data_IF_498000381100
#
_entry.id   IF_498000381100
#
_cell.length_a   1.000
_cell.length_b   1.000
_cell.length_c   1.000
_cell.angle_alpha   90.00
_cell.angle_beta   90.00
_cell.angle_gamma   90.00
#
_symmetry.space_group_name_H-M   'P 1'
#
loop_
_entity.id
_entity.type
_entity.pdbx_description
1 polymer ?
#
# COMPACT_ATOMS: atom_id res chain seq x y z
N UNK A 1 -20.27 -25.67 5.65
CA UNK A 1 -20.00 -24.86 4.47
C UNK A 1 -19.40 -25.37 3.15
N UNK A 2 -20.37 -25.82 2.21
CA UNK A 2 -20.26 -26.53 0.76
C UNK A 2 -18.72 -25.56 0.29
N UNK A 3 -18.17 -26.38 0.04
CA UNK A 3 -16.45 -26.22 -0.85
C UNK A 3 -16.62 -25.03 -1.57
N UNK A 4 -18.03 -25.32 -2.71
CA UNK A 4 -18.18 -24.18 -3.36
C UNK A 4 -18.75 -22.71 -3.47
N UNK A 5 -19.38 -22.87 -1.90
CA UNK A 5 -19.52 -21.40 -1.22
C UNK A 5 -18.29 -20.24 -0.86
N UNK A 6 -17.01 -21.70 -0.55
CA UNK A 6 -15.75 -21.06 -0.03
C UNK A 6 -14.77 -20.80 -1.53
N UNK A 7 -14.67 -21.75 -2.58
CA UNK A 7 -14.05 -21.11 -3.43
C UNK A 7 -14.53 -19.59 -4.23
N UNK A 8 -15.61 -19.15 -3.74
CA UNK A 8 -16.31 -17.75 -4.57
C UNK A 8 -16.10 -16.76 -3.82
N UNK A 9 -15.23 -16.87 -2.95
CA UNK A 9 -14.54 -16.18 -2.69
C UNK A 9 -13.96 -15.00 -2.58
N UNK A 10 -13.85 -13.59 -2.92
CA UNK A 10 -12.53 -13.02 -3.78
C UNK A 10 -11.30 -13.31 -2.94
N UNK A 11 -11.43 -13.40 -1.75
CA UNK A 11 -9.61 -13.98 -1.02
C UNK A 11 -9.14 -15.38 -1.32
N UNK A 12 -10.20 -16.37 -1.61
CA UNK A 12 -10.14 -17.58 -1.82
C UNK A 12 -8.73 -17.52 -2.98
N UNK A 13 -8.98 -17.07 -3.86
CA UNK A 13 -8.15 -16.70 -5.30
C UNK A 13 -6.36 -16.35 -4.80
N UNK A 14 -7.04 -14.89 -4.43
CA UNK A 14 -5.22 -14.72 -3.61
C UNK A 14 -4.81 -15.53 -2.41
N UNK A 15 -5.16 -16.26 -1.16
CA UNK A 15 -4.79 -17.05 -0.35
C UNK A 15 -4.32 -18.40 -1.95
N UNK A 16 -4.86 -18.82 -2.45
CA UNK A 16 -4.02 -20.10 -3.54
C UNK A 16 -3.25 -20.19 -4.44
N UNK A 17 -2.97 -18.35 -4.48
CA UNK A 17 -1.80 -17.62 -4.70
C UNK A 17 -0.56 -17.74 -4.11
N UNK A 18 -1.18 -17.19 -2.74
CA UNK A 18 0.29 -17.22 -2.17
C UNK A 18 0.67 -18.36 -1.39
N UNK A 19 -0.44 -19.81 -1.27
CA UNK A 19 0.13 -20.90 -0.77
C UNK A 19 0.96 -21.23 -2.57
N UNK A 20 0.46 -21.49 -3.40
CA UNK A 20 1.36 -21.55 -4.27
C UNK A 20 2.51 -21.32 -4.58
N UNK A 21 2.91 -19.76 -4.47
CA UNK A 21 4.04 -19.01 -4.01
C UNK A 21 5.27 -19.25 -3.05
N UNK A 22 4.14 -19.64 -1.97
CA UNK A 22 4.71 -20.07 -0.49
C UNK A 22 5.95 -21.44 -0.67
N UNK A 23 4.56 -22.60 -1.77
CA UNK A 23 5.35 -23.82 -1.90
C UNK A 23 6.62 -23.83 -2.73
N UNK A 24 6.61 -23.05 -3.63
CA UNK A 24 7.63 -23.18 -4.93
C UNK A 24 8.56 -22.89 -4.35
N UNK A 25 8.71 -21.24 -3.44
CA UNK A 25 9.89 -20.67 -2.20
C UNK A 25 10.27 -21.64 -1.38
N UNK A 26 9.51 -22.48 -0.71
CA UNK A 26 9.52 -23.56 0.27
C UNK A 26 10.69 -24.69 -0.51
N UNK A 27 10.60 -24.88 -1.68
CA UNK A 27 11.26 -25.62 -2.10
C UNK A 27 12.54 -25.53 -2.63
N UNK A 28 12.28 -24.33 -3.52
CA UNK A 28 13.47 -23.87 -4.54
C UNK A 28 14.54 -23.28 -3.06
N UNK A 29 13.99 -22.22 -2.31
CA UNK A 29 15.00 -21.47 -1.54
C UNK A 29 15.27 -22.67 0.01
N UNK A 30 14.84 -23.63 -0.03
CA UNK A 30 15.11 -24.27 1.27
C UNK A 30 14.69 -24.15 2.19
N UNK A 31 15.79 -24.29 3.44
CA UNK A 31 15.52 -24.63 4.66
C UNK A 31 15.77 -22.60 5.26
N UNK A 32 16.36 -22.00 4.37
CA UNK A 32 16.93 -20.02 4.74
C UNK A 32 15.50 -19.47 4.37
N UNK A 33 14.82 -19.96 3.50
CA UNK A 33 13.75 -18.90 3.08
C UNK A 33 12.55 -19.26 4.33
N UNK A 34 12.53 -19.95 5.23
CA UNK A 34 12.08 -20.50 6.21
C UNK A 34 12.02 -20.14 7.52
N UNK A 35 13.85 -19.68 7.71
CA UNK A 35 14.54 -19.25 9.03
C UNK A 35 14.11 -17.91 9.16
N UNK A 36 14.26 -17.25 10.76
CA UNK A 36 13.93 -16.43 10.92
C UNK A 36 14.31 -15.20 10.17
N UNK A 37 15.39 -15.35 9.75
CA UNK A 37 15.60 -13.89 8.74
C UNK A 37 15.61 -14.29 7.58
N UNK A 38 14.67 -15.18 6.90
CA UNK A 38 14.06 -15.58 5.77
C UNK A 38 12.64 -14.85 6.21
N UNK A 39 11.97 -15.53 7.12
CA UNK A 39 10.69 -14.73 7.44
C UNK A 39 10.72 -13.26 7.55
N UNK A 40 11.64 -12.91 8.26
CA UNK A 40 11.53 -11.41 8.58
C UNK A 40 11.86 -10.57 7.19
N UNK A 41 12.95 -11.14 6.48
CA UNK A 41 13.19 -10.91 4.98
C UNK A 41 11.44 -10.17 4.09
N UNK A 42 11.36 -11.47 4.02
CA UNK A 42 9.92 -10.60 3.14
C UNK A 42 8.74 -10.21 3.94
N UNK A 43 8.65 -10.59 5.36
CA UNK A 43 7.25 -10.01 6.34
C UNK A 43 7.52 -8.84 6.17
N UNK A 44 8.89 -7.80 6.56
CA UNK A 44 9.36 -6.63 6.41
C UNK A 44 8.73 -5.33 5.22
N UNK A 45 9.48 -6.49 4.17
CA UNK A 45 8.51 -6.05 2.70
C UNK A 45 6.98 -6.04 2.66
N UNK A 46 6.74 -6.95 3.21
CA UNK A 46 5.37 -6.85 3.56
C UNK A 46 4.30 -5.82 3.90
N UNK A 47 4.99 -5.64 5.34
CA UNK A 47 4.24 -4.81 6.77
C UNK A 47 4.23 -3.68 5.74
N UNK A 48 5.66 -3.06 5.36
CA UNK A 48 5.86 -1.75 4.65
C UNK A 48 4.98 -1.47 3.70
N UNK A 49 4.88 -2.47 2.69
CA UNK A 49 4.17 -2.18 1.75
C UNK A 49 2.41 -2.25 1.58
N UNK A 50 1.85 -3.51 2.43
CA UNK A 50 0.45 -3.82 3.43
C UNK A 50 0.25 -2.21 3.68
N UNK A 51 0.85 -1.60 4.16
CA UNK A 51 0.25 -0.38 4.82
C UNK A 51 -0.14 0.54 4.16
N UNK A 52 0.38 0.93 2.55
CA UNK A 52 0.22 1.98 1.79
C UNK A 52 -0.97 0.75 0.80
N UNK A 53 -0.60 -0.46 0.52
CA UNK A 53 -1.82 -1.24 -0.22
C UNK A 53 -3.07 -1.21 -0.26
N UNK A 54 -3.23 -0.99 1.28
CA UNK A 54 -4.91 -1.62 1.47
C UNK A 54 -5.37 0.01 1.41
N UNK A 55 -5.07 0.89 1.92
CA UNK A 55 -5.87 2.42 1.25
C UNK A 55 -5.93 2.69 -0.25
N UNK A 56 -4.58 2.26 -0.42
CA UNK A 56 -4.44 2.17 -2.52
C UNK A 56 -6.01 1.15 -2.69
N UNK A 57 -6.13 -0.39 -2.48
CA UNK A 57 -6.74 -0.91 -2.40
C UNK A 57 -8.36 -0.14 -2.40
N UNK A 58 -8.44 0.68 -1.13
CA UNK A 58 -10.03 1.13 -1.13
C UNK A 58 -10.30 2.08 -2.06
N UNK A 59 -8.78 3.30 -2.51
CA UNK A 59 -9.18 4.07 -3.78
C UNK A 59 -9.58 3.13 -5.19
N UNK A 60 -8.75 2.08 -5.70
CA UNK A 60 -9.05 1.26 -6.18
C UNK A 60 -10.53 0.49 -6.51
N UNK A 61 -11.54 0.09 -4.89
CA UNK A 61 -12.48 -0.32 -5.17
C UNK A 61 -13.25 0.93 -5.09
N UNK A 62 -13.07 2.02 -5.07
CA UNK A 62 -13.98 3.26 -5.27
C UNK A 62 -13.89 3.59 -6.78
N UNK A 63 -13.12 3.25 -7.56
CA UNK A 63 -12.43 3.39 -9.23
C UNK A 63 -11.69 4.56 -9.03
N UNK A 64 -10.71 4.95 -8.24
CA UNK A 64 -9.36 5.90 -8.50
C UNK A 64 -8.34 5.75 -7.88
N UNK A 65 -7.49 6.07 -8.59
CA UNK A 65 -5.79 5.71 -8.35
C UNK A 65 -5.41 6.75 -7.79
N UNK A 66 -4.22 6.34 -6.83
CA UNK A 66 -3.44 7.09 -6.41
C UNK A 66 -1.62 6.82 -6.35
N UNK A 67 -1.52 7.72 -7.22
CA UNK A 67 0.34 7.18 -7.66
C UNK A 67 1.10 8.27 -7.07
N UNK A 68 0.46 9.18 -6.48
CA UNK A 68 1.16 10.53 -5.79
C UNK A 68 2.33 10.10 -4.38
N UNK A 69 1.73 8.50 -3.74
CA UNK A 69 2.22 7.84 -2.71
C UNK A 69 3.88 8.06 -3.05
N UNK A 70 4.50 7.70 -4.43
CA UNK A 70 5.67 7.57 -4.71
C UNK A 70 6.40 8.97 -4.34
N UNK A 71 5.72 10.04 -3.97
CA UNK A 71 6.47 11.59 -3.78
C UNK A 71 6.16 11.34 -2.29
N UNK A 72 4.89 11.38 -1.74
CA UNK A 72 4.52 11.33 -0.30
C UNK A 72 5.69 10.50 0.35
N UNK A 73 5.96 9.45 0.20
CA UNK A 73 7.18 8.05 1.07
C UNK A 73 8.48 9.24 1.11
N UNK A 74 8.73 9.51 0.38
CA UNK A 74 10.41 10.43 0.20
C UNK A 74 9.99 11.61 0.49
N UNK A 75 8.84 12.35 0.30
CA UNK A 75 8.59 13.69 1.05
C UNK A 75 8.17 13.57 2.68
N UNK A 76 7.43 12.24 3.12
CA UNK A 76 7.48 12.35 4.89
C UNK A 76 8.77 11.83 5.40
N UNK A 77 9.75 10.90 5.06
CA UNK A 77 10.77 11.14 5.33
C UNK A 77 11.73 12.04 5.38
N UNK A 78 11.95 13.03 4.38
CA UNK A 78 12.80 14.49 3.94
C UNK A 78 12.21 15.21 5.34
N UNK A 79 10.68 15.40 5.60
CA UNK A 79 10.24 16.26 6.41
C UNK A 79 10.45 16.26 7.68
N UNK A 80 10.33 14.65 8.41
CA UNK A 80 10.75 14.12 9.71
C UNK A 80 12.11 14.38 9.94
N UNK A 81 13.32 14.40 8.79
CA UNK A 81 14.63 14.44 8.78
C UNK A 81 14.97 15.91 8.80
N UNK A 82 14.23 17.31 8.32
CA UNK A 82 14.27 18.30 8.10
C UNK A 82 14.16 18.71 9.31
N UNK A 83 12.95 18.68 10.19
CA UNK A 83 12.28 19.21 11.14
C UNK A 83 12.63 18.72 12.49
N UNK A 84 13.14 17.43 12.68
CA UNK A 84 14.16 16.46 13.75
C UNK A 84 15.25 16.11 13.51
N UNK A 85 15.80 15.77 12.54
CA UNK A 85 17.54 15.34 12.45
C UNK A 85 17.91 16.75 12.07
N UNK A 86 17.86 18.15 11.05
CA UNK A 86 18.23 19.24 10.81
C UNK A 86 17.88 20.08 11.83
N UNK A 87 16.77 20.49 12.44
CA UNK A 87 16.41 21.41 12.99
C UNK A 87 16.43 21.06 14.61
N UNK A 88 16.79 19.86 14.83
CA UNK A 88 16.62 19.34 16.40
C UNK A 88 15.62 19.44 17.32
N UNK A 89 13.56 19.70 16.25
CA UNK A 89 12.47 20.14 16.70
C UNK A 89 12.36 18.42 17.42
N UNK A 90 11.95 18.18 18.58
CA UNK A 90 11.26 16.81 18.95
C UNK A 90 10.24 16.05 18.14
N UNK A 91 11.04 15.01 18.27
CA UNK A 91 10.52 13.80 16.83
C UNK A 91 8.72 13.83 16.71
N UNK A 92 8.02 14.05 18.04
CA UNK A 92 6.14 14.20 17.88
C UNK A 92 6.25 15.10 17.14
N UNK A 93 6.61 16.18 17.08
CA UNK A 93 5.90 17.32 16.27
C UNK A 93 6.82 17.40 15.14
N UNK A 94 7.79 16.63 14.70
CA UNK A 94 7.94 15.97 13.25
C UNK A 94 7.17 15.40 12.89
N UNK A 95 6.53 14.45 13.70
CA UNK A 95 5.55 13.10 13.05
C UNK A 95 3.91 14.02 12.83
N UNK A 96 3.88 15.26 13.67
CA UNK A 96 2.78 15.60 12.96
C UNK A 96 2.35 16.52 12.14
N UNK A 97 3.53 17.00 11.89
CA UNK A 97 3.72 17.65 10.54
C UNK A 97 4.07 17.15 9.80
N UNK A 98 4.71 15.90 9.35
CA UNK A 98 4.87 15.04 8.33
C UNK A 98 3.70 14.51 7.84
N UNK A 99 2.73 14.01 8.92
CA UNK A 99 1.57 13.10 8.51
C UNK A 99 0.56 14.58 8.34
N UNK A 100 0.29 16.04 9.24
CA UNK A 100 -0.22 16.87 8.85
C UNK A 100 -0.34 17.14 6.61
N UNK A 101 1.10 17.62 6.51
CA UNK A 101 1.59 17.94 5.35
C UNK A 101 1.57 16.76 4.65
N UNK A 102 1.18 15.24 4.66
CA UNK A 102 0.60 14.44 3.89
C UNK A 102 -1.02 14.50 3.52
N UNK A 103 -1.58 14.69 4.55
CA UNK A 103 -3.37 14.41 4.57
C UNK A 103 -3.47 15.86 3.59
N UNK A 104 -2.68 16.84 3.69
CA UNK A 104 -2.62 18.12 3.30
C UNK A 104 -2.55 17.62 1.09
N UNK A 105 -1.41 17.00 1.03
CA UNK A 105 -1.19 16.57 -0.17
C UNK A 105 -2.32 15.55 -0.55
N UNK A 106 -3.02 14.28 0.07
CA UNK A 106 -3.98 13.70 -0.10
C UNK A 106 -5.62 14.70 -0.35
N UNK A 107 -5.47 15.88 0.65
CA UNK A 107 -7.12 16.46 0.22
C UNK A 107 -6.61 17.89 -1.36
N UNK A 108 -5.23 17.73 -1.34
CA UNK A 108 -5.01 18.47 -2.84
C UNK A 108 -5.65 17.51 -3.55
N UNK A 109 -5.38 16.48 -4.13
CA UNK A 109 -5.66 15.42 -5.00
C UNK A 109 -7.17 14.85 -4.86
N UNK A 110 -7.34 15.06 -3.75
CA UNK A 110 -9.15 14.98 -3.76
C UNK A 110 -10.03 15.30 -4.17
N UNK A 111 -9.80 16.85 -3.44
CA UNK A 111 -10.32 18.07 -4.51
C UNK A 111 -10.27 18.61 -5.66
N UNK A 112 -9.33 18.45 -6.13
CA UNK A 112 -8.63 18.30 -7.74
C UNK A 112 -9.73 17.20 -8.61
N UNK A 113 -9.41 16.27 -8.41
CA UNK A 113 -10.56 14.70 -8.64
C UNK A 113 -12.19 15.01 -8.39
N UNK A 114 -12.23 15.72 -7.68
CA UNK A 114 -14.09 15.65 -7.28
C UNK A 114 -14.51 17.35 -7.67
N UNK A 115 -13.62 18.34 -8.25
CA UNK A 115 -14.28 19.59 -8.61
C UNK A 115 -13.71 19.10 -9.95
N UNK A 116 -12.80 18.71 -11.02
CA UNK A 116 -12.34 18.57 -11.73
C UNK A 116 -13.29 17.64 -12.96
N UNK A 117 -13.29 16.88 -14.25
CA UNK A 117 -13.14 16.04 -14.95
C UNK A 117 -11.69 15.49 -15.33
N UNK A 118 -10.52 15.60 -14.72
CA UNK A 118 -9.40 14.86 -14.86
C UNK A 118 -9.44 13.83 -14.11
N UNK A 119 -8.97 12.66 -14.90
CA UNK A 119 -8.58 11.50 -14.06
C UNK A 119 -7.70 10.95 -12.99
N UNK A 120 -7.78 10.39 -11.72
CA UNK A 120 -7.30 10.99 -10.73
C UNK A 120 -5.66 10.32 -10.79
N UNK A 121 -5.82 9.24 -12.12
CA UNK A 121 -4.18 9.30 -12.18
C UNK A 121 -3.36 10.23 -12.39
N UNK A 122 -3.92 11.18 -13.61
CA UNK A 122 -3.22 12.59 -14.27
C UNK A 122 -3.18 13.13 -13.04
N UNK A 123 -4.17 13.50 -12.14
CA UNK A 123 -3.91 14.30 -10.87
C UNK A 123 -3.14 13.56 -10.22
N UNK A 124 -2.68 12.85 -9.88
CA UNK A 124 -2.02 12.08 -8.70
C UNK A 124 -0.32 12.32 -9.79
N UNK A 125 -0.43 11.96 -10.77
CA UNK A 125 1.00 11.97 -11.26
C UNK A 125 1.30 13.25 -11.55
N UNK A 126 0.51 14.78 -11.71
CA UNK A 126 1.31 16.08 -11.52
C UNK A 126 1.87 15.93 -10.05
N UNK A 127 0.66 15.95 -9.23
CA UNK A 127 1.10 15.65 -7.71
C UNK A 127 2.09 14.90 -7.03
N UNK A 128 2.91 13.78 -8.09
CA UNK A 128 3.93 13.17 -7.45
C UNK A 128 5.31 14.05 -8.39
N UNK A 129 5.12 14.49 -8.79
CA UNK A 129 6.08 15.30 -9.75
C UNK A 129 6.38 16.44 -8.63
N UNK A 130 5.31 17.13 -8.81
CA UNK A 130 5.74 17.96 -7.90
C UNK A 130 5.61 18.14 -6.31
N UNK A 131 5.14 16.80 -5.28
CA UNK A 131 6.15 16.70 -4.70
C UNK A 131 7.47 15.91 -4.50
N UNK A 132 7.95 15.30 -5.56
CA UNK A 132 9.27 15.02 -5.30
C UNK A 132 9.92 16.14 -5.86
N UNK A 133 9.72 17.09 -7.06
CA UNK A 133 10.62 18.10 -7.25
C UNK A 133 10.60 18.99 -5.86
N UNK A 134 9.48 19.53 -5.48
CA UNK A 134 9.65 20.57 -3.99
C UNK A 134 10.03 19.89 -3.58
N UNK A 135 10.09 18.48 -2.73
CA UNK A 135 10.92 17.85 -1.94
C UNK A 135 12.51 18.08 -1.98
N UNK A 136 13.09 17.91 -3.05
CA UNK A 136 14.32 17.77 -3.76
C UNK A 136 15.03 19.35 -3.14
N UNK A 137 13.99 20.30 -3.99
CA UNK A 137 14.49 21.81 -4.13
C UNK A 137 14.44 22.52 -2.67
N UNK A 138 13.41 21.98 -1.39
CA UNK A 138 13.59 22.24 0.03
C UNK A 138 14.48 21.50 0.45
N UNK A 139 14.68 19.99 0.30
CA UNK A 139 16.32 19.40 0.98
C UNK A 139 17.31 20.03 0.33
N UNK A 140 17.87 20.76 -0.53
CA UNK A 140 18.86 20.83 -0.85
C UNK A 140 19.11 22.48 -0.23
N UNK A 141 18.10 23.06 -0.43
CA UNK A 141 18.35 25.22 -0.20
C UNK A 141 18.80 25.26 1.38
N UNK A 142 17.56 23.97 1.91
CA UNK A 142 17.53 24.23 4.14
C UNK A 142 18.79 23.42 4.07
N UNK A 143 19.11 22.17 3.64
CA UNK A 143 19.99 21.14 4.82
C UNK A 143 21.66 20.74 3.59
N UNK A 144 21.23 21.57 2.50
CA UNK A 144 23.06 21.31 1.46
C UNK A 144 22.90 20.21 1.09
N UNK A 145 21.65 18.97 0.93
CA UNK A 145 21.90 17.77 0.55
C UNK A 145 20.50 16.74 0.82
N UNK A 146 20.58 15.85 0.01
CA UNK A 146 19.17 14.88 -0.40
C UNK A 146 19.29 14.02 0.69
N UNK A 147 20.02 13.90 1.76
CA UNK A 147 20.05 12.86 3.14
C UNK A 147 20.50 13.30 4.25
N UNK A 148 19.66 13.34 5.15
CA UNK A 148 19.76 14.30 6.31
C UNK A 148 19.36 13.12 7.22
N UNK A 149 20.26 13.35 8.18
CA UNK A 149 20.63 12.01 10.00
C UNK A 149 19.59 12.43 10.93
N UNK A 150 18.98 11.70 10.97
CA UNK A 150 17.96 11.47 12.17
C UNK A 150 18.22 10.97 13.44
N UNK A 151 18.58 11.75 14.33
CA UNK A 151 18.76 10.99 15.71
C UNK A 151 17.48 10.29 16.23
N UNK A 152 16.36 9.92 16.54
CA UNK A 152 15.56 9.82 17.63
C UNK A 152 15.61 8.88 18.64
N UNK A 153 14.47 9.49 19.59
CA UNK A 153 14.83 8.71 20.73
C UNK A 153 14.44 7.76 21.29
N UNK A 154 14.93 7.25 22.17
CA UNK A 154 14.84 5.22 22.24
C UNK A 154 13.00 4.82 22.23
N UNK A 155 12.04 5.90 22.93
CA UNK A 155 10.82 6.04 23.12
C UNK A 155 10.42 5.92 21.18
N UNK A 156 10.44 6.44 20.71
CA UNK A 156 10.09 6.80 19.17
C UNK A 156 10.96 5.79 18.37
N UNK A 157 12.36 4.96 18.75
CA UNK A 157 12.92 4.03 18.05
C UNK A 157 11.82 2.47 18.52
N UNK A 158 11.66 2.42 20.08
CA UNK A 158 11.12 1.48 20.39
C UNK A 158 9.13 1.17 19.47
N UNK A 159 8.66 2.03 19.20
CA UNK A 159 7.57 2.69 18.39
C UNK A 159 7.78 2.62 17.28
N UNK A 160 8.53 2.82 16.57
CA UNK A 160 8.15 3.28 15.15
C UNK A 160 9.45 2.73 14.21
N UNK A 161 10.52 2.15 14.88
CA UNK A 161 11.94 2.35 14.12
C UNK A 161 12.48 1.09 15.20
N UNK A 162 12.07 0.09 15.45
CA UNK A 162 13.15 -0.50 16.29
C UNK A 162 12.71 -2.15 15.46
N UNK A 163 13.74 -3.17 15.79
CA UNK A 163 13.56 -4.39 15.37
C UNK A 163 13.54 -5.46 16.97
N UNK A 164 12.44 -6.34 16.52
CA UNK A 164 12.40 -7.17 17.35
C UNK A 164 13.02 -8.34 17.10
N UNK A 165 14.12 -8.83 18.23
CA UNK A 165 14.77 -10.39 18.16
C UNK A 165 15.93 -9.82 17.34
N UNK A 166 15.97 -8.28 16.90
CA UNK A 166 17.41 -8.16 15.85
C UNK A 166 16.98 -8.13 14.40
N UNK A 167 15.52 -8.56 13.86
CA UNK A 167 15.32 -9.24 12.63
C UNK A 167 13.52 -8.44 12.29
N UNK A 168 12.86 -8.54 12.96
CA UNK A 168 11.46 -8.57 12.47
C UNK A 168 11.64 -6.70 13.02
N UNK A 169 10.87 -6.17 11.97
CA UNK A 169 10.74 -4.72 12.09
C UNK A 169 9.18 -4.77 13.08
N UNK A 170 9.26 -3.71 14.21
CA UNK A 170 8.45 -3.12 14.92
C UNK A 170 7.06 -2.33 13.96
N UNK A 171 7.38 -2.53 12.94
CA UNK A 171 5.83 -1.92 11.71
C UNK A 171 5.37 -3.30 11.21
N UNK A 172 5.92 -4.44 11.45
CA UNK A 172 4.53 -5.44 11.45
C UNK A 172 3.57 -5.27 12.18
N UNK A 173 3.58 -5.00 13.65
CA UNK A 173 2.72 -4.98 14.17
C UNK A 173 1.90 -3.87 13.80
N UNK A 174 1.85 -2.50 13.49
CA UNK A 174 1.07 -1.70 13.03
C UNK A 174 0.24 -2.14 11.80
N UNK A 175 1.20 -3.45 10.82
CA UNK A 175 0.57 -3.31 9.63
C UNK A 175 -0.17 -4.31 10.04
N UNK A 176 -0.27 -5.67 10.85
CA UNK A 176 -1.48 -6.39 11.42
C UNK A 176 -2.54 -5.58 12.15
N UNK A 177 -2.49 -4.52 13.00
CA UNK A 177 -3.42 -4.14 13.88
C UNK A 177 -3.96 -2.79 12.65
N UNK A 178 -3.56 -2.50 11.48
CA UNK A 178 -4.25 -1.37 10.97
C UNK A 178 -5.05 -2.28 10.31
N UNK A 179 -4.56 -3.90 9.80
CA UNK A 179 -4.58 -4.36 8.41
C UNK A 179 -6.53 -5.14 9.35
N UNK A 180 -6.92 -5.21 10.53
CA UNK A 180 -7.80 -5.72 11.38
C UNK A 180 -8.41 -4.02 11.66
N UNK A 181 -7.88 -2.85 11.88
CA UNK A 181 -9.03 -1.30 11.78
C UNK A 181 -10.04 -1.75 10.25
N UNK A 182 -8.80 -1.57 9.54
CA UNK A 182 -9.22 -1.90 7.92
C UNK A 182 -9.99 -2.83 7.59
N UNK A 183 -10.42 -4.02 7.85
CA UNK A 183 -11.32 -5.29 7.89
C UNK A 183 -12.41 -4.50 8.42
N UNK A 184 -12.34 -4.09 9.48
CA UNK A 184 -14.27 -3.31 10.52
C UNK A 184 -14.36 -2.21 9.54
N UNK A 185 -13.69 -1.11 9.02
CA UNK A 185 -13.66 -0.38 8.44
C UNK A 185 -14.61 -0.45 6.91
N UNK A 186 -13.52 -1.90 5.86
CA UNK A 186 -14.03 -2.13 4.81
C UNK A 186 -15.78 -2.68 5.45
N UNK A 187 -15.69 -3.70 5.60
CA UNK A 187 -16.60 -5.05 5.80
C UNK A 187 -17.66 -5.18 6.69
N UNK A 188 -17.29 -3.84 7.73
CA UNK A 188 -18.13 -3.91 8.64
C UNK A 188 -18.80 -2.76 9.37
N UNK A 189 -18.77 -1.35 8.90
CA UNK A 189 -18.79 -0.14 8.22
C UNK A 189 -19.96 0.16 7.24
N UNK A 190 -21.19 1.42 7.22
CA UNK A 190 -21.42 1.86 6.37
C UNK A 190 -20.45 2.61 5.27
N UNK A 191 -19.38 3.02 5.73
CA UNK A 191 -18.46 3.58 4.45
C UNK A 191 -17.88 2.07 3.71
N UNK A 192 -17.66 1.10 4.05
CA UNK A 192 -17.45 0.12 2.95
C UNK A 192 -18.20 -0.03 2.42
N UNK A 193 -19.52 -0.03 2.39
CA UNK A 193 -20.51 -0.28 1.43
C UNK A 193 -20.93 0.98 0.57
N UNK A 194 -20.74 2.16 1.04
CA UNK A 194 -20.32 3.25 0.49
C UNK A 194 -18.91 3.66 -1.12
N UNK A 195 -18.34 2.85 -0.22
CA UNK A 195 -16.84 2.55 -1.11
C UNK A 195 -17.21 1.27 -2.64
N UNK A 196 -18.49 0.08 -2.12
CA UNK A 196 -18.21 -0.48 -2.97
C UNK A 196 -19.25 0.08 -3.95
N UNK A 197 -20.43 1.33 -3.55
CA UNK A 197 -21.31 1.47 -4.07
C UNK A 197 -20.58 2.70 -5.16
N UNK A 198 -19.88 3.48 -4.86
CA UNK A 198 -19.11 4.52 -5.30
C UNK A 198 -17.89 3.64 -6.02
N UNK A 199 -17.43 3.01 -6.23
CA UNK A 199 -17.08 2.72 -7.17
C UNK A 199 -17.53 1.49 -8.36
N UNK A 200 -19.36 0.94 -8.56
CA UNK A 200 -19.52 0.11 -8.78
C UNK A 200 -20.25 1.22 -9.68
N UNK A 201 -20.70 2.52 -9.09
CA UNK A 201 -21.25 3.47 -10.26
C UNK A 201 -21.28 4.71 -9.59
N UNK A 202 -20.35 5.53 -10.02
CA UNK A 202 -20.77 6.88 -9.19
C UNK A 202 -22.11 7.70 -8.92
N UNK A 203 -22.77 7.90 -9.86
CA UNK A 203 -23.91 8.41 -10.43
C UNK A 203 -24.78 8.25 -9.48
N UNK A 204 -25.30 6.83 -9.93
CA UNK A 204 -26.00 6.32 -9.00
C UNK A 204 -26.40 6.57 -7.22
N UNK A 205 -24.88 5.87 -6.95
CA UNK A 205 -24.60 6.08 -5.20
C UNK A 205 -24.34 7.50 -5.46
N UNK A 206 -24.62 8.87 -6.07
CA UNK A 206 -25.04 9.94 -5.32
C UNK A 206 -26.42 10.18 -5.16
N UNK A 207 -26.91 9.72 -5.98
CA UNK A 207 -28.37 9.57 -6.49
C UNK A 207 -29.24 8.93 -4.83
N UNK A 208 -28.16 7.98 -4.53
CA UNK A 208 -28.67 7.47 -3.40
C UNK A 208 -28.41 7.99 -1.90
N UNK A 209 -27.78 9.46 -2.11
CA UNK A 209 -27.76 10.13 -0.90
C UNK A 209 -26.22 9.58 -0.41
N UNK A 210 -25.46 8.64 -0.79
CA UNK A 210 -24.17 8.89 -0.67
C UNK A 210 -23.27 9.84 -0.76
N UNK A 211 -22.52 10.45 0.41
CA UNK A 211 -21.70 11.92 0.32
C UNK A 211 -20.38 11.33 -0.66
N UNK A 212 -20.32 10.72 -2.04
CA UNK A 212 -19.24 10.73 -2.77
C UNK A 212 -18.01 11.73 -2.66
N UNK A 213 -18.14 12.79 -2.77
CA UNK A 213 -17.09 13.80 -2.87
C UNK A 213 -16.90 13.66 -1.47
N UNK A 214 -17.12 13.97 -0.28
CA UNK A 214 -16.69 13.71 0.81
C UNK A 214 -15.70 11.98 1.50
N UNK A 215 -16.20 11.04 0.52
CA UNK A 215 -15.85 10.03 0.51
C UNK A 215 -14.35 9.91 -0.04
N UNK A 216 -14.64 9.98 -1.43
CA UNK A 216 -13.20 10.19 -1.99
C UNK A 216 -11.97 11.30 -1.65
N UNK A 217 -12.49 12.20 -1.11
CA UNK A 217 -11.12 13.27 -0.53
C UNK A 217 -10.84 12.27 0.72
N UNK A 218 -11.53 11.76 1.60
CA UNK A 218 -11.72 10.94 2.55
C UNK A 218 -10.66 9.92 2.80
N UNK A 219 -10.40 8.82 1.04
CA UNK A 219 -9.85 8.06 0.97
C UNK A 219 -8.27 8.32 0.31
N UNK A 220 -8.20 9.66 -0.75
CA UNK A 220 -7.07 9.81 -1.03
C UNK A 220 -5.98 10.44 0.33
N UNK A 221 -6.64 11.25 1.37
CA UNK A 221 -6.09 11.11 2.60
C UNK A 221 -5.98 10.27 3.21
N UNK A 222 -6.28 9.23 3.31
CA UNK A 222 -5.47 8.05 4.05
C UNK A 222 -4.68 7.51 3.51
N UNK A 223 -4.92 7.33 1.79
CA UNK A 223 -3.58 7.08 0.85
C UNK A 223 -2.09 7.31 1.53
N UNK A 224 -2.62 9.12 1.69
CA UNK A 224 -1.48 9.91 1.58
C UNK A 224 -0.88 9.77 2.98
N UNK A 225 -1.58 9.49 4.05
CA UNK A 225 -1.12 9.30 5.39
C UNK A 225 -0.60 7.97 5.69
N UNK A 226 -1.07 7.39 5.06
CA UNK A 226 -0.93 5.89 5.08
C UNK A 226 0.86 5.93 4.47
N UNK A 227 0.47 6.52 3.07
CA UNK A 227 2.38 6.20 2.99
C UNK A 227 3.13 7.24 3.54
N UNK A 228 2.92 8.36 4.12
CA UNK A 228 3.78 9.29 5.25
C UNK A 228 4.10 8.52 6.06
N UNK A 229 2.99 7.65 7.06
CA UNK A 229 3.80 6.97 7.75
C UNK A 229 4.74 5.78 7.39
N UNK A 230 4.52 5.09 6.35
CA UNK A 230 5.57 4.36 5.86
C UNK A 230 7.03 5.15 5.72
N UNK A 231 6.70 6.15 5.41
CA UNK A 231 8.24 7.08 4.88
C UNK A 231 9.01 7.68 6.28
N UNK A 232 8.10 8.01 7.74
CA UNK A 232 8.45 8.64 8.38
C UNK A 232 8.86 7.94 9.52
N UNK A 233 8.45 6.38 9.26
CA UNK A 233 8.96 5.03 10.18
C UNK A 233 10.10 4.40 9.63
N UNK A 234 10.68 4.72 8.19
CA UNK A 234 11.80 4.34 7.34
C UNK A 234 12.84 4.85 7.89
N UNK A 235 12.72 6.64 7.98
CA UNK A 235 13.07 6.96 8.38
C UNK A 235 13.92 7.19 9.85
N UNK A 236 13.04 7.23 10.90
CA UNK A 236 13.33 6.40 12.04
C UNK A 236 14.30 5.45 12.17
N UNK A 237 13.53 4.42 11.54
CA UNK A 237 14.23 3.44 11.38
C UNK A 237 15.95 2.83 11.18
N UNK A 238 16.43 3.51 10.17
CA UNK A 238 17.15 3.39 9.29
C UNK A 238 18.29 4.94 9.91
N UNK A 239 17.54 5.61 10.63
CA UNK A 239 18.88 7.21 11.05
C UNK A 239 18.76 8.21 9.76
N UNK A 240 18.02 7.92 8.92
CA UNK A 240 18.71 8.39 7.61
C UNK A 240 17.14 9.37 7.19
N UNK A 241 17.09 9.93 6.19
CA UNK A 241 15.89 10.68 5.47
C UNK A 241 16.58 10.90 4.35
N UNK A 242 15.75 10.25 3.34
CA UNK A 242 16.39 10.86 1.72
C UNK A 242 15.35 10.57 1.11
N UNK A 243 15.79 10.84 -0.22
CA UNK A 243 14.27 12.00 -1.05
C UNK A 243 14.20 10.41 -2.06
N UNK A 244 14.92 9.57 -2.21
CA UNK A 244 14.73 8.65 -3.14
C UNK A 244 14.79 7.47 -2.95
N UNK A 245 13.59 6.91 -2.08
CA UNK A 245 13.00 5.71 -1.81
C UNK A 245 11.20 5.18 -2.04
N UNK A 246 11.16 6.11 -2.68
CA UNK A 246 9.81 5.79 -2.79
C UNK A 246 8.70 5.37 -3.68
N UNK A 247 9.38 6.03 -5.03
CA UNK A 247 9.02 5.39 -6.50
C UNK A 247 8.60 3.80 -6.77
N UNK A 248 9.30 2.99 -5.82
CA UNK A 248 9.13 1.14 -5.97
C UNK A 248 7.70 1.13 -5.34
N UNK A 249 6.95 1.92 -4.68
CA UNK A 249 5.87 1.86 -3.63
C UNK A 249 4.44 1.41 -4.77
N UNK A 250 4.60 2.78 -5.74
CA UNK A 250 3.96 2.97 -6.70
C UNK A 250 3.39 2.10 -7.34
N UNK A 251 4.19 1.15 -8.05
CA UNK A 251 3.86 -0.19 -8.65
C UNK A 251 3.69 -1.36 -7.77
N UNK A 252 4.14 -1.67 -6.86
CA UNK A 252 4.43 -2.50 -5.84
C UNK A 252 3.10 -3.02 -5.14
N UNK A 253 2.51 -1.50 -4.62
CA UNK A 253 1.11 -1.28 -4.37
C UNK A 253 0.15 -1.98 -5.13
N UNK A 254 -0.04 -1.78 -6.33
CA UNK A 254 -0.80 -1.61 -7.37
C UNK A 254 -0.65 -2.95 -7.78
N UNK A 255 0.14 -3.54 -7.80
CA UNK A 255 0.42 -4.95 -7.91
C UNK A 255 0.22 -5.96 -6.89
N UNK A 256 0.25 -5.72 -5.87
CA UNK A 256 -0.08 -6.65 -4.20
C UNK A 256 -1.72 -6.76 -3.99
N UNK A 257 -2.47 -4.93 -4.84
CA UNK A 257 -3.58 -4.88 -4.65
C UNK A 257 -4.07 -5.94 -5.75
N UNK A 258 -3.88 -5.81 -6.85
CA UNK A 258 -4.21 -6.78 -8.02
C UNK A 258 -3.88 -7.99 -7.23
N UNK A 259 -3.08 -8.49 -7.11
CA UNK A 259 -3.02 -9.88 -6.69
C UNK A 259 -3.93 -10.15 -5.50
N UNK A 260 -4.07 -9.43 -4.55
CA UNK A 260 -4.93 -9.54 -3.53
C UNK A 260 -7.06 -9.54 -4.32
N UNK A 261 -6.96 -9.54 -5.34
CA UNK A 261 -8.28 -9.51 -6.05
C UNK A 261 -9.02 -8.48 -5.95
N UNK A 262 -8.45 -6.96 -6.16
CA UNK A 262 -9.45 -5.77 -5.97
C UNK A 262 -9.15 -5.75 -7.45
N UNK A 263 -10.80 -5.45 -8.44
CA UNK A 263 -10.67 -4.61 -9.42
C UNK A 263 -9.85 -3.82 -10.14
N UNK A 264 -9.26 -3.61 -11.12
CA UNK A 264 -8.99 -2.03 -11.87
C UNK A 264 -10.40 -1.45 -11.95
N UNK A 265 -11.51 -1.79 -12.21
CA UNK A 265 -12.62 -1.35 -12.53
C UNK A 265 -13.27 -0.87 -11.12
N UNK A 266 -12.89 -1.05 -10.48
CA UNK A 266 -13.91 -0.54 -8.90
C UNK A 266 -14.57 -1.47 -8.75
N UNK A 267 -15.25 -1.45 -7.51
CA UNK A 267 -16.60 -2.21 -6.96
C UNK A 267 -16.55 -3.49 -6.14
N UNK A 268 -15.16 -3.79 -6.34
CA UNK A 268 -14.55 -5.08 -5.67
C UNK A 268 -13.44 -5.45 -5.59
N UNK A 269 -13.45 -5.98 -4.16
CA UNK A 269 -11.87 -6.24 -3.60
C UNK A 269 -12.47 -6.78 -1.96
N UNK A 270 -11.39 -6.85 -1.05
CA UNK A 270 -11.41 -7.31 0.04
C UNK A 270 -9.65 -6.78 0.87
N UNK A 271 -10.13 -6.46 1.89
CA UNK A 271 -8.85 -6.26 2.42
C UNK A 271 -8.03 -7.45 2.98
N UNK A 272 -8.65 -8.81 3.24
CA UNK A 272 -8.27 -9.91 3.65
C UNK A 272 -7.24 -10.52 1.86
N UNK A 273 -7.71 -10.19 1.23
CA UNK A 273 -7.33 -10.39 -0.41
C UNK A 273 -5.93 -9.78 -0.77
N UNK A 274 -5.78 -8.40 -0.21
CA UNK A 274 -4.95 -7.24 -0.50
C UNK A 274 -3.90 -8.01 0.57
N UNK A 275 -4.07 -8.30 1.94
CA UNK A 275 -3.00 -8.56 3.06
C UNK A 275 -2.60 -10.29 2.15
N UNK A 276 -2.94 -10.80 1.65
CA UNK A 276 -2.70 -11.89 0.85
C UNK A 276 -1.87 -11.42 -0.31
N UNK A 277 -2.34 -10.71 -1.01
CA UNK A 277 -1.49 -10.02 -2.16
C UNK A 277 0.00 -9.90 -1.90
N UNK A 278 -0.11 -8.58 -0.50
CA UNK A 278 1.13 -8.03 -0.03
C UNK A 278 2.15 -9.28 0.03
N UNK A 279 1.31 -10.33 0.77
CA UNK A 279 2.83 -11.33 1.33
C UNK A 279 3.26 -12.03 0.37
N UNK A 280 2.19 -12.68 -0.90
CA UNK A 280 2.80 -12.59 -2.24
C UNK A 280 3.82 -12.07 -2.24
N UNK A 281 3.54 -11.05 -2.83
CA UNK A 281 4.51 -9.95 -3.63
C UNK A 281 5.69 -9.73 -2.84
N UNK A 282 5.61 -9.69 -1.60
CA UNK A 282 6.74 -9.56 -0.91
C UNK A 282 7.86 -11.04 -0.98
N UNK A 283 7.18 -12.35 -0.63
CA UNK A 283 7.91 -13.68 -1.18
C UNK A 283 8.02 -13.70 -2.33
N UNK A 284 8.10 -13.09 -3.55
CA UNK A 284 8.14 -13.08 -4.70
C UNK A 284 9.38 -11.96 -4.98
N UNK A 285 9.07 -10.91 -4.29
CA UNK A 285 10.69 -9.96 -4.14
C UNK A 285 11.71 -10.50 -3.23
N UNK A 286 11.61 -11.51 -2.40
CA UNK A 286 12.56 -11.36 -1.60
C UNK A 286 12.96 -12.69 -1.57
N UNK A 287 12.66 -13.60 -2.03
CA UNK A 287 12.42 -15.25 -2.02
C UNK A 287 13.29 -15.76 -2.99
N UNK A 288 13.79 -15.10 -3.69
CA UNK A 288 14.44 -15.31 -5.17
C UNK A 288 16.08 -15.17 -4.14
N UNK A 289 16.10 -14.45 -3.54
CA UNK A 289 17.54 -14.39 -2.91
C UNK A 289 17.66 -15.39 -1.99
N UNK A 290 16.93 -16.65 -2.02
CA UNK A 290 16.96 -17.91 -0.78
C UNK A 290 16.99 -19.06 -2.39
N UNK A 291 17.46 -18.31 -3.34
CA UNK A 291 16.90 -19.46 -4.19
C UNK A 291 18.38 -19.20 -4.76
N UNK A 292 18.73 -20.52 -6.27
CA UNK A 292 19.80 -20.71 -6.77
C UNK A 292 19.51 -19.89 -8.40
N UNK A 293 18.71 -19.13 -8.59
CA UNK A 293 17.88 -18.31 -9.49
C UNK A 293 19.00 -16.67 -10.03
N UNK A 294 18.95 -16.38 -10.88
CA UNK A 294 19.59 -15.08 -11.07
C UNK A 294 18.47 -13.98 -10.51
N UNK A 295 19.19 -13.32 -9.75
CA UNK A 295 18.26 -11.97 -8.87
C UNK A 295 17.24 -11.46 -9.78
N UNK A 296 18.03 -11.02 -10.77
CA UNK A 296 17.61 -9.92 -12.06
C UNK A 296 15.89 -10.56 -12.16
N UNK A 297 15.78 -11.84 -12.54
CA UNK A 297 14.75 -12.82 -12.28
C UNK A 297 13.36 -11.93 -11.78
N UNK A 298 13.82 -11.17 -10.50
CA UNK A 298 12.55 -11.55 -9.91
C UNK A 298 11.82 -10.22 -10.26
N UNK A 299 12.34 -9.04 -11.25
CA UNK A 299 11.53 -8.17 -12.12
C UNK A 299 10.62 -8.74 -12.64
N UNK A 300 11.22 -9.82 -13.44
CA UNK A 300 10.87 -10.61 -14.66
C UNK A 300 9.30 -11.62 -14.38
N UNK A 301 9.47 -12.05 -12.74
CA UNK A 301 8.47 -12.75 -12.33
C UNK A 301 7.57 -12.29 -11.56
N UNK A 302 7.91 -10.86 -11.19
CA UNK A 302 6.49 -9.66 -10.52
C UNK A 302 6.30 -9.60 -11.59
N UNK A 303 6.23 -9.20 -13.06
CA UNK A 303 5.89 -8.49 -14.02
C UNK A 303 4.92 -9.68 -14.73
N UNK A 304 5.46 -10.97 -15.04
CA UNK A 304 4.48 -12.03 -15.22
C UNK A 304 3.31 -12.11 -14.05
N UNK A 305 3.72 -12.43 -13.36
CA UNK A 305 2.61 -12.12 -11.84
C UNK A 305 1.59 -11.29 -11.98
N UNK A 306 2.07 -10.23 -12.51
CA UNK A 306 0.91 -9.00 -12.36
C UNK A 306 -0.01 -9.35 -13.63
N UNK A 307 0.91 -9.73 -14.96
CA UNK A 307 -0.06 -10.23 -16.03
C UNK A 307 -0.95 -11.32 -15.81
N UNK A 308 -0.55 -12.10 -15.32
CA UNK A 308 -1.37 -13.40 -14.84
C UNK A 308 -2.54 -13.26 -13.88
N UNK A 309 -2.27 -12.12 -12.78
CA UNK A 309 -3.56 -11.87 -11.84
C UNK A 309 -4.17 -10.53 -12.64
N UNK A 310 -3.80 -9.98 -13.42
CA UNK A 310 -4.91 -9.37 -13.94
C UNK A 310 -5.80 -10.09 -15.03
N UNK A 311 -5.32 -11.42 -16.18
CA UNK A 311 -5.87 -11.70 -17.17
C UNK A 311 -6.87 -12.75 -16.28
N UNK A 312 -6.42 -13.36 -14.62
CA UNK A 312 -7.22 -14.14 -13.81
C UNK A 312 -8.47 -13.42 -13.72
N UNK A 313 -8.39 -12.59 -12.93
CA UNK A 313 -9.05 -11.24 -12.61
C UNK A 313 -10.22 -10.74 -13.35
N UNK A 314 -9.58 -10.56 -14.74
CA UNK A 314 -10.77 -10.24 -15.73
C UNK A 314 -11.98 -11.39 -16.03
N UNK A 315 -11.44 -12.87 -16.30
CA UNK A 315 -11.98 -14.20 -16.19
C UNK A 315 -12.75 -13.97 -15.03
N UNK A 316 -12.36 -13.96 -13.86
CA UNK A 316 -13.27 -14.37 -12.49
C UNK A 316 -14.48 -13.55 -12.84
N UNK A 317 -14.24 -12.16 -12.76
CA UNK A 317 -15.13 -11.34 -13.37
C UNK A 317 -16.07 -11.67 -14.25
N UNK A 318 -15.78 -12.16 -15.31
CA UNK A 318 -16.42 -12.46 -16.40
C UNK A 318 -17.66 -14.16 -16.37
N UNK A 319 -16.90 -14.95 -15.15
CA UNK A 319 -17.18 -15.76 -15.05
C UNK A 319 -18.56 -15.58 -13.27
N UNK A 320 -18.47 -14.25 -12.84
CA UNK A 320 -19.46 -14.30 -12.10
C UNK A 320 -20.75 -13.58 -12.35
N UNK A 321 -20.35 -12.87 -13.91
CA UNK A 321 -21.32 -12.02 -14.27
C UNK A 321 -22.26 -12.91 -15.34
N UNK A 322 -21.55 -14.25 -15.60
CA UNK A 322 -22.55 -15.07 -16.54
C UNK A 322 -23.37 -16.22 -15.97
N UNK A 323 -23.09 -15.69 -14.62
CA UNK A 323 -23.83 -16.85 -13.51
C UNK A 323 -24.87 -16.16 -12.78
N UNK A 324 -26.25 -17.04 -14.15
CA UNK A 324 -27.51 -16.83 -13.62
C UNK A 324 -27.39 -17.72 -12.51
N UNK A 325 -28.31 -17.81 -11.58
CA UNK A 325 -28.86 -18.69 -10.15
C UNK A 325 -29.92 -19.39 -11.19
N UNK A 326 -29.57 -21.23 -11.32
CA UNK A 326 -30.71 -21.58 -11.87
C UNK A 326 -31.88 -21.38 -10.92
N UNK A 327 -33.34 -21.30 -10.95
CA UNK A 327 -34.01 -21.19 -10.20
C UNK A 327 -34.83 -22.51 -9.83
N UNK A 328 -34.36 -22.62 -8.68
CA UNK A 328 -35.33 -23.82 -8.25
C UNK A 328 -36.41 -23.74 -8.39
#
# INVERSE_FOLDING_TARGET
>A
MPLDSLLRRPEMGAFLGLAFVFLFFLIFGGVNFVSAQGIASWLNVAANLGIIAVPIGFLMIAGELDISIGGVVPAASMSIGVISGYYGMPIMFGVVITLSLAAVIGWINGMIVIRTEVPSLIVTMGTLFATLGLMLFLSVIITGTTAVSLTAPDWAHMFLGSFIFDTYQIIIFWWIGLTIAYIFFLHYSPWGNWIFALGGDKISARNAGIPTDKLTVGLFVLSSVSSAFVGLTQAILFNSAQVSSGMSYIFNSIIAVVVGGVLLTGGFGSVVGIFFGTITFAIVNQGIYFTNFDRNLSSVIIGIMLLVAVLMNNTFRQMALRYSPKKK
#
